data_IF_370955185177
#
_entry.id   IF_370955185177
#
_cell.length_a   1.000
_cell.length_b   1.000
_cell.length_c   1.000
_cell.angle_alpha   90.00
_cell.angle_beta   90.00
_cell.angle_gamma   90.00
#
_symmetry.space_group_name_H-M   'P 1'
#
loop_
_entity.id
_entity.type
_entity.pdbx_description
1 polymer ?
#
# COMPACT_ATOMS: atom_id res chain seq x y z
N UNK A 1 -43.60 -64.88 25.97
CA UNK A 1 -42.20 -64.23 26.16
C UNK A 1 -41.80 -64.43 27.63
N UNK A 2 -40.63 -64.42 28.05
CA UNK A 2 -40.05 -64.60 29.23
C UNK A 2 -40.11 -63.02 29.80
N UNK A 3 -40.32 -63.11 31.01
CA UNK A 3 -40.17 -61.74 32.14
C UNK A 3 -39.09 -60.69 31.44
N UNK A 4 -37.94 -61.28 31.88
CA UNK A 4 -36.73 -60.91 31.06
C UNK A 4 -36.71 -59.98 30.37
N UNK A 5 -37.80 -60.84 28.89
CA UNK A 5 -37.41 -59.86 27.70
C UNK A 5 -38.40 -58.60 27.58
N UNK A 6 -40.11 -58.57 28.60
CA UNK A 6 -40.45 -57.92 28.63
C UNK A 6 -40.16 -56.62 29.42
N UNK A 7 -38.94 -56.50 30.31
CA UNK A 7 -38.25 -56.15 31.23
C UNK A 7 -37.17 -55.10 30.55
N UNK A 8 -36.63 -56.18 29.60
CA UNK A 8 -35.59 -55.56 28.56
C UNK A 8 -36.52 -54.89 27.62
N UNK A 9 -37.72 -54.75 26.71
CA UNK A 9 -37.71 -53.62 26.16
C UNK A 9 -38.32 -52.58 26.85
N UNK A 10 -39.12 -53.01 28.32
CA UNK A 10 -39.60 -51.61 28.57
C UNK A 10 -38.78 -50.82 28.98
N UNK A 11 -37.11 -50.93 29.75
CA UNK A 11 -36.06 -50.31 29.86
C UNK A 11 -35.44 -49.35 28.82
N UNK A 12 -35.77 -49.88 27.14
CA UNK A 12 -35.18 -49.34 26.42
C UNK A 12 -35.79 -47.85 26.49
N UNK A 13 -34.69 -46.54 26.96
CA UNK A 13 -35.08 -45.26 27.10
C UNK A 13 -35.21 -44.75 28.03
N UNK A 14 -34.66 -45.39 29.40
CA UNK A 14 -34.39 -44.90 30.74
C UNK A 14 -32.48 -44.90 30.97
N UNK A 15 -32.13 -43.70 31.44
CA UNK A 15 -30.61 -43.26 31.18
C UNK A 15 -30.56 -43.74 33.04
N UNK A 16 -30.12 -44.67 33.13
CA UNK A 16 -29.56 -45.17 34.22
C UNK A 16 -28.98 -44.07 34.55
N UNK A 17 -28.21 -43.45 36.03
CA UNK A 17 -27.61 -43.43 36.67
C UNK A 17 -26.40 -43.93 36.35
N UNK A 18 -25.27 -43.70 36.18
CA UNK A 18 -24.08 -44.59 36.08
C UNK A 18 -23.29 -44.85 37.61
N UNK A 19 -23.31 -46.34 36.83
CA UNK A 19 -22.62 -47.41 38.34
C UNK A 19 -21.59 -47.22 38.49
N UNK A 20 -20.66 -47.05 39.90
CA UNK A 20 -19.47 -46.89 40.20
C UNK A 20 -18.57 -47.86 39.34
N UNK A 21 -19.17 -49.14 38.57
CA UNK A 21 -18.25 -50.06 37.99
C UNK A 21 -18.46 -49.72 36.31
N UNK A 22 -19.92 -49.13 35.90
CA UNK A 22 -19.30 -48.17 35.08
C UNK A 22 -18.57 -47.13 34.59
N UNK A 23 -18.63 -46.54 35.50
CA UNK A 23 -17.29 -45.29 35.57
C UNK A 23 -16.09 -45.38 35.25
N UNK A 24 -15.98 -46.72 36.33
CA UNK A 24 -14.50 -47.40 36.01
C UNK A 24 -14.34 -48.16 34.78
N UNK A 25 -15.21 -48.46 34.13
CA UNK A 25 -15.23 -48.84 32.31
C UNK A 25 -14.79 -48.11 31.73
N UNK A 26 -15.76 -46.60 31.78
CA UNK A 26 -15.39 -45.71 30.76
C UNK A 26 -14.29 -45.35 30.99
N UNK A 27 -13.82 -44.94 32.43
CA UNK A 27 -12.38 -44.74 32.67
C UNK A 27 -10.95 -45.20 31.96
N UNK A 28 -11.55 -46.50 31.77
CA UNK A 28 -10.55 -47.95 31.52
C UNK A 28 -10.26 -47.59 29.77
N UNK A 29 -11.70 -47.57 29.25
CA UNK A 29 -11.95 -47.20 27.73
C UNK A 29 -11.00 -46.39 27.21
N UNK A 30 -11.31 -44.84 27.96
CA UNK A 30 -11.00 -43.31 27.81
C UNK A 30 -9.29 -43.64 27.31
N UNK A 31 -8.74 -44.15 28.58
CA UNK A 31 -6.99 -44.76 28.68
C UNK A 31 -6.68 -45.73 27.06
N UNK A 32 -7.97 -46.37 27.03
CA UNK A 32 -7.26 -47.59 25.75
C UNK A 32 -7.58 -46.73 24.51
N UNK A 33 -8.43 -45.82 24.30
CA UNK A 33 -8.65 -45.03 23.18
C UNK A 33 -7.24 -43.77 22.65
N UNK A 34 -6.69 -43.26 24.21
CA UNK A 34 -5.50 -42.34 24.34
C UNK A 34 -4.33 -43.19 23.89
N UNK A 35 -4.06 -44.86 24.33
CA UNK A 35 -3.10 -44.60 23.42
C UNK A 35 -3.75 -46.48 22.19
N UNK A 36 -4.10 -45.59 21.30
CA UNK A 36 -4.96 -46.83 20.28
C UNK A 36 -3.64 -46.61 19.41
N UNK A 37 -3.41 -47.57 18.24
CA UNK A 37 -2.51 -47.04 17.50
C UNK A 37 -3.12 -46.51 16.07
N UNK A 38 -4.62 -46.81 16.48
CA UNK A 38 -5.71 -46.43 15.36
C UNK A 38 -5.96 -45.08 15.75
N UNK A 39 -5.57 -44.28 17.00
CA UNK A 39 -5.46 -42.99 17.27
C UNK A 39 -5.21 -41.96 16.58
N UNK A 40 -5.95 -41.04 15.51
CA UNK A 40 -5.16 -39.93 14.50
C UNK A 40 -4.87 -39.13 15.32
N UNK A 41 -3.63 -38.55 15.13
CA UNK A 41 -3.23 -37.12 15.73
C UNK A 41 -4.36 -35.65 15.13
N UNK A 42 -4.49 -34.58 16.04
CA UNK A 42 -5.35 -33.34 15.47
C UNK A 42 -4.92 -32.94 14.57
N UNK A 43 -5.34 -32.25 13.54
CA UNK A 43 -5.13 -31.90 12.53
C UNK A 43 -4.07 -30.40 13.11
N UNK A 44 -3.40 -30.43 12.56
CA UNK A 44 -2.34 -28.78 12.61
C UNK A 44 -3.25 -27.57 12.43
N UNK A 45 -4.01 -26.63 12.49
CA UNK A 45 -4.87 -25.94 12.53
C UNK A 45 -3.75 -24.61 12.13
N UNK A 46 -3.42 -24.86 10.98
CA UNK A 46 -2.90 -22.92 10.39
C UNK A 46 -3.44 -22.04 10.52
N UNK A 47 -3.96 -21.25 12.10
CA UNK A 47 -4.48 -20.34 11.84
C UNK A 47 -3.81 -19.05 11.02
N UNK A 48 -4.25 -18.89 9.77
CA UNK A 48 -3.89 -17.58 9.33
C UNK A 48 -4.11 -16.66 9.80
N UNK A 49 -3.15 -15.68 10.70
CA UNK A 49 -3.38 -14.91 11.73
C UNK A 49 -3.51 -12.90 10.57
N UNK A 50 -4.04 -13.36 9.19
CA UNK A 50 -4.27 -12.76 8.55
C UNK A 50 -5.62 -12.32 7.72
N UNK A 51 -6.87 -12.53 7.81
CA UNK A 51 -8.02 -12.27 7.31
C UNK A 51 -7.51 -11.05 6.12
N UNK A 52 -7.67 -10.83 5.20
CA UNK A 52 -7.68 -9.04 4.49
C UNK A 52 -8.58 -8.34 4.74
N UNK A 53 -7.85 -7.48 5.61
CA UNK A 53 -8.94 -6.54 6.84
C UNK A 53 -10.30 -6.55 5.55
N UNK A 54 -11.31 -5.96 5.70
CA UNK A 54 -12.24 -5.00 5.54
C UNK A 54 -11.78 -3.56 4.34
N UNK A 55 -11.05 -2.96 5.11
CA UNK A 55 -10.14 -2.03 4.12
C UNK A 55 -9.83 -2.02 3.13
N UNK A 56 -8.86 -3.12 2.72
CA UNK A 56 -8.75 -3.71 1.18
C UNK A 56 -9.62 -3.83 0.36
N UNK A 57 -10.77 -4.35 1.27
CA UNK A 57 -12.33 -4.17 -0.26
C UNK A 57 -13.00 -3.13 -0.46
N UNK A 58 -12.61 -2.20 0.72
CA UNK A 58 -13.58 -0.50 0.58
C UNK A 58 -12.62 0.16 -0.49
N UNK A 59 -11.12 -0.12 -0.30
CA UNK A 59 -10.39 0.51 -1.22
C UNK A 59 -10.27 0.23 -2.53
N UNK A 60 -10.48 -1.39 -2.52
CA UNK A 60 -10.77 -1.67 -4.14
C UNK A 60 -12.41 -1.13 -4.54
N UNK A 61 -13.27 -1.33 -3.87
CA UNK A 61 -14.32 -0.26 -3.98
C UNK A 61 -14.65 1.22 -4.28
N UNK A 62 -13.76 1.99 -3.92
CA UNK A 62 -13.67 3.62 -3.80
C UNK A 62 -12.32 3.36 -4.66
N UNK A 63 -12.66 3.69 -6.07
CA UNK A 63 -11.95 4.63 -7.42
C UNK A 63 -10.31 4.34 -6.67
N UNK A 64 -9.59 5.69 -7.54
CA UNK A 64 -8.19 5.70 -7.45
C UNK A 64 -8.03 6.14 -5.95
N UNK A 65 -6.62 5.87 -5.38
CA UNK A 65 -6.35 5.66 -4.11
C UNK A 65 -5.71 7.43 -3.95
N UNK A 66 -5.93 8.24 -3.12
CA UNK A 66 -5.69 9.62 -2.81
C UNK A 66 -3.98 10.33 -3.37
N UNK A 67 -2.69 9.35 -3.02
CA UNK A 67 -1.64 9.45 -3.62
C UNK A 67 -1.76 9.35 -5.19
N UNK A 68 -2.90 8.64 -6.00
CA UNK A 68 -2.70 8.50 -7.19
C UNK A 68 -3.51 9.33 -7.57
N UNK A 69 -4.71 10.36 -7.38
CA UNK A 69 -5.23 11.64 -7.93
C UNK A 69 -4.20 12.54 -7.30
N UNK A 70 -2.93 12.41 -6.71
CA UNK A 70 -2.45 13.88 -6.43
C UNK A 70 -1.09 13.51 -7.41
N UNK A 71 -0.67 12.40 -7.65
CA UNK A 71 0.23 12.34 -8.91
C UNK A 71 -0.20 12.75 -9.97
N UNK A 72 -1.05 12.35 -10.23
CA UNK A 72 -2.04 13.03 -11.68
C UNK A 72 -2.22 14.29 -11.65
N UNK A 73 -2.68 15.17 -10.24
CA UNK A 73 -2.95 16.23 -10.58
C UNK A 73 -1.14 17.01 -10.89
N UNK A 74 0.03 16.27 -9.92
CA UNK A 74 1.25 16.82 -10.05
C UNK A 74 1.60 17.18 -11.24
N UNK A 75 1.52 15.55 -11.95
CA UNK A 75 2.06 15.37 -13.15
C UNK A 75 1.03 16.95 -14.45
N UNK A 76 -0.06 16.75 -14.21
CA UNK A 76 -0.66 18.01 -15.11
C UNK A 76 -0.23 19.31 -14.57
N UNK A 77 0.07 19.36 -13.65
CA UNK A 77 0.82 20.70 -13.34
C UNK A 77 2.37 20.85 -13.42
N UNK A 78 2.93 19.97 -13.69
CA UNK A 78 4.31 20.03 -13.77
C UNK A 78 4.50 19.81 -15.50
N UNK A 79 3.45 19.61 -16.65
CA UNK A 79 2.89 19.31 -18.14
C UNK A 79 2.76 20.76 -18.30
N UNK A 80 1.79 21.59 -17.54
CA UNK A 80 1.71 23.05 -17.93
C UNK A 80 2.76 23.98 -17.55
N UNK A 81 3.39 23.48 -16.39
CA UNK A 81 4.63 24.69 -16.43
C UNK A 81 5.66 24.27 -17.39
N UNK A 82 5.65 23.22 -17.69
CA UNK A 82 6.97 23.22 -18.53
C UNK A 82 6.52 23.57 -20.41
N UNK A 83 4.87 23.73 -20.76
CA UNK A 83 4.31 23.81 -21.82
C UNK A 83 4.75 25.22 -21.73
N UNK A 84 4.52 26.09 -20.54
CA UNK A 84 4.44 27.69 -20.30
C UNK A 84 5.82 28.16 -20.77
N UNK A 85 6.47 27.28 -20.05
CA UNK A 85 8.30 27.54 -19.99
C UNK A 85 8.50 27.64 -21.29
N UNK A 86 8.26 26.35 -22.22
CA UNK A 86 8.92 26.42 -23.49
C UNK A 86 8.11 27.34 -24.48
N UNK A 87 6.47 27.99 -24.36
CA UNK A 87 6.25 29.11 -24.54
C UNK A 87 7.13 30.35 -24.46
N UNK A 88 7.27 30.89 -23.38
CA UNK A 88 8.02 32.24 -22.95
C UNK A 88 9.42 31.77 -23.53
N UNK A 89 10.32 30.61 -23.29
CA UNK A 89 11.31 30.51 -24.16
C UNK A 89 11.46 30.98 -25.67
N UNK A 90 10.85 30.17 -26.46
CA UNK A 90 10.56 30.77 -27.69
C UNK A 90 10.07 32.44 -28.32
N UNK A 91 9.24 33.07 -27.34
CA UNK A 91 8.94 34.54 -27.45
C UNK A 91 9.76 35.06 -27.42
N UNK A 92 11.05 34.47 -26.03
CA UNK A 92 12.14 35.66 -25.54
C UNK A 92 13.38 35.46 -26.18
N UNK A 93 13.23 34.05 -27.32
CA UNK A 93 14.03 34.12 -28.64
C UNK A 93 13.80 34.79 -29.45
N UNK A 94 12.81 34.97 -30.18
CA UNK A 94 12.04 36.14 -30.80
C UNK A 94 12.52 37.54 -30.74
N UNK A 95 12.67 37.61 -29.76
CA UNK A 95 12.58 39.08 -29.38
C UNK A 95 13.61 39.37 -29.10
N UNK A 96 15.21 38.54 -28.72
CA UNK A 96 16.12 38.78 -28.40
C UNK A 96 16.76 38.56 -29.96
N UNK A 97 16.68 38.65 -31.40
CA UNK A 97 16.41 38.56 -32.28
C UNK A 97 17.90 37.50 -33.13
N UNK A 98 18.50 37.27 -32.12
CA UNK A 98 19.80 35.91 -32.21
C UNK A 98 20.90 36.56 -31.34
N UNK A 99 20.34 37.27 -30.92
CA UNK A 99 21.17 37.99 -29.63
C UNK A 99 21.62 36.78 -28.24
N UNK A 100 22.70 36.05 -28.44
CA UNK A 100 23.08 34.96 -27.41
C UNK A 100 22.59 35.16 -26.54
N UNK A 101 24.02 36.45 -25.73
CA UNK A 101 24.17 36.75 -24.56
C UNK A 101 22.87 37.79 -23.90
N UNK A 102 22.17 38.44 -24.54
CA UNK A 102 20.60 38.77 -24.39
C UNK A 102 19.60 38.23 -23.52
N UNK A 103 19.53 37.03 -24.54
CA UNK A 103 18.35 35.88 -24.40
C UNK A 103 19.02 35.34 -23.06
N UNK A 104 20.89 34.70 -23.12
CA UNK A 104 20.64 33.70 -22.25
C UNK A 104 21.01 34.42 -20.76
N UNK A 105 21.17 36.25 -20.50
CA UNK A 105 20.59 36.80 -19.31
C UNK A 105 18.91 36.51 -18.97
N UNK A 106 18.16 37.06 -20.02
CA UNK A 106 16.74 37.42 -19.51
C UNK A 106 16.25 35.91 -19.19
N UNK A 107 16.56 35.16 -20.25
CA UNK A 107 15.99 33.44 -19.96
C UNK A 107 16.31 33.64 -18.26
N UNK A 108 17.77 33.31 -18.01
CA UNK A 108 17.53 33.14 -16.54
C UNK A 108 16.93 34.14 -15.81
N UNK A 109 16.86 35.02 -15.79
CA UNK A 109 15.85 36.34 -14.98
C UNK A 109 14.50 35.73 -15.08
N UNK A 110 13.58 35.07 -16.01
CA UNK A 110 11.99 34.70 -16.39
C UNK A 110 12.54 33.59 -15.13
N UNK A 111 13.21 33.13 -15.80
CA UNK A 111 13.33 31.12 -14.85
C UNK A 111 13.11 31.78 -13.54
N UNK A 112 14.19 32.60 -12.88
CA UNK A 112 14.56 32.51 -11.10
C UNK A 112 13.07 33.19 -10.91
N UNK A 113 12.51 34.45 -11.28
CA UNK A 113 10.98 34.66 -11.10
C UNK A 113 9.88 34.00 -11.68
N UNK A 114 9.95 32.58 -11.73
CA UNK A 114 8.77 31.90 -11.97
C UNK A 114 8.14 31.26 -10.70
N UNK A 115 6.69 30.96 -10.78
CA UNK A 115 5.86 30.56 -10.17
C UNK A 115 6.06 28.95 -10.03
N UNK A 116 6.48 28.36 -9.03
CA UNK A 116 6.26 26.48 -8.99
C UNK A 116 5.42 26.56 -7.27
N UNK A 117 4.77 27.24 -7.28
CA UNK A 117 4.65 27.44 -5.71
C UNK A 117 3.07 26.22 -5.27
N UNK A 118 2.34 26.21 -6.80
CA UNK A 118 1.48 25.31 -6.71
C UNK A 118 1.48 23.55 -6.83
N UNK A 119 2.82 23.77 -7.66
CA UNK A 119 3.05 21.88 -7.85
C UNK A 119 3.58 21.30 -6.52
N UNK A 120 5.06 22.50 -6.35
CA UNK A 120 5.78 22.30 -4.94
C UNK A 120 5.00 21.93 -4.03
N UNK A 121 3.37 22.80 -3.90
CA UNK A 121 2.64 22.55 -2.11
C UNK A 121 2.13 20.64 -2.18
N UNK A 122 2.07 20.65 -3.49
CA UNK A 122 1.33 19.33 -3.86
C UNK A 122 2.34 18.31 -4.21
N UNK A 123 3.60 18.36 -4.60
CA UNK A 123 4.89 17.44 -4.48
C UNK A 123 5.14 17.31 -2.67
N UNK A 124 5.05 18.28 -1.79
CA UNK A 124 5.13 18.51 -0.69
C UNK A 124 4.30 17.40 0.37
N UNK A 125 3.15 17.66 0.46
CA UNK A 125 2.19 17.39 1.01
C UNK A 125 2.09 15.99 -0.02
N UNK A 126 2.63 15.60 -1.40
CA UNK A 126 2.50 13.93 -1.69
C UNK A 126 3.10 13.33 -1.09
N UNK A 127 4.90 14.14 -0.63
CA UNK A 127 6.13 13.09 0.17
C UNK A 127 5.81 12.78 1.38
N UNK A 128 4.70 13.98 2.05
CA UNK A 128 4.54 13.87 3.20
C UNK A 128 3.24 12.66 3.99
N UNK A 129 2.92 12.50 2.98
CA UNK A 129 1.57 11.10 3.52
C UNK A 129 1.54 10.02 2.11
N UNK A 130 2.68 9.81 1.47
CA UNK A 130 2.51 9.03 0.31
C UNK A 130 2.64 7.77 1.09
N UNK A 131 3.91 7.78 2.12
CA UNK A 131 4.61 6.86 2.79
C UNK A 131 3.14 6.11 3.95
N UNK A 132 2.61 6.39 4.40
CA UNK A 132 1.40 6.56 4.97
C UNK A 132 0.46 5.69 4.09
N UNK A 133 -0.22 6.40 3.39
CA UNK A 133 -1.23 6.06 1.84
C UNK A 133 -0.41 4.72 0.95
N UNK A 134 0.19 4.64 0.67
CA UNK A 134 1.19 3.63 0.07
C UNK A 134 1.39 2.49 0.89
N UNK A 135 1.28 2.48 2.52
CA UNK A 135 1.84 1.16 3.63
C UNK A 135 3.01 0.76 3.34
N UNK A 136 4.05 1.72 3.36
CA UNK A 136 5.32 1.52 2.77
C UNK A 136 5.68 1.09 3.83
N UNK A 137 6.65 0.17 3.78
CA UNK A 137 7.55 -0.71 5.18
C UNK A 137 8.68 0.57 5.74
N UNK A 138 8.93 0.46 6.96
CA UNK A 138 10.26 0.96 7.26
C UNK A 138 11.12 0.16 7.11
N UNK A 139 12.38 1.15 6.75
CA UNK A 139 13.91 0.39 6.72
C UNK A 139 14.50 0.58 8.14
N UNK A 140 14.31 0.20 8.88
CA UNK A 140 15.80 0.81 9.89
C UNK A 140 16.78 1.03 10.02
N UNK A 141 17.27 0.12 8.86
CA UNK A 141 19.24 0.77 8.48
C UNK A 141 18.68 2.34 7.94
N UNK A 142 18.02 2.76 7.07
CA UNK A 142 17.54 3.91 6.71
C UNK A 142 17.10 5.04 7.47
N UNK A 143 16.44 4.39 8.76
CA UNK A 143 15.61 4.98 9.37
C UNK A 143 14.23 5.94 8.74
N UNK A 144 14.13 5.39 8.03
CA UNK A 144 12.96 5.80 6.95
C UNK A 144 12.09 5.20 6.31
N UNK A 145 11.28 5.30 5.46
CA UNK A 145 10.85 4.25 4.63
C UNK A 145 11.05 3.14 3.42
N UNK A 146 10.71 2.58 3.24
CA UNK A 146 11.52 1.43 2.21
C UNK A 146 11.76 2.37 1.07
N UNK A 147 12.41 2.13 -0.14
CA UNK A 147 13.05 2.42 -1.40
C UNK A 147 12.11 2.14 -2.09
N UNK A 148 11.29 2.28 -2.91
CA UNK A 148 10.53 1.78 -4.21
C UNK A 148 10.83 2.03 -4.97
N UNK A 149 11.30 0.50 -5.91
CA UNK A 149 11.55 0.43 -7.00
C UNK A 149 13.09 0.98 -7.01
N UNK A 150 14.00 0.73 -5.80
CA UNK A 150 15.18 0.77 -5.51
C UNK A 150 15.51 2.86 -5.23
N UNK A 151 14.69 3.67 -5.37
CA UNK A 151 15.14 4.89 -5.28
C UNK A 151 14.01 5.30 -3.85
N UNK A 152 14.21 6.70 -3.66
CA UNK A 152 13.30 7.44 -2.74
C UNK A 152 12.22 7.70 -3.09
N UNK A 153 11.60 7.35 -2.27
CA UNK A 153 9.69 7.80 -2.78
C UNK A 153 9.63 9.33 -2.76
N UNK A 154 10.35 9.89 -2.44
CA UNK A 154 10.10 11.70 -2.36
C UNK A 154 10.51 12.56 -3.89
N UNK A 155 9.72 12.72 -4.15
CA UNK A 155 9.46 13.46 -5.74
C UNK A 155 10.31 14.49 -5.33
N UNK A 156 11.67 15.31 -6.59
CA UNK A 156 11.89 16.37 -5.80
C UNK A 156 10.89 17.88 -6.48
N UNK A 157 10.91 19.02 -5.64
CA UNK A 157 10.60 20.23 -6.00
C UNK A 157 10.87 20.43 -7.30
N UNK A 158 10.21 21.07 -7.73
CA UNK A 158 10.59 22.36 -9.14
C UNK A 158 11.12 23.68 -8.68
N UNK A 159 12.66 23.82 -9.25
CA UNK A 159 13.23 25.29 -8.92
C UNK A 159 13.10 25.29 -10.67
N UNK A 160 14.16 26.81 -10.34
CA UNK A 160 14.55 27.27 -11.68
C UNK A 160 15.82 26.41 -11.56
N UNK A 161 16.57 25.73 -11.37
CA UNK A 161 17.44 24.59 -11.91
C UNK A 161 16.54 23.68 -12.62
N UNK A 162 15.91 22.76 -12.30
CA UNK A 162 14.70 22.36 -13.27
C UNK A 162 14.73 22.74 -14.14
N UNK A 163 14.18 23.76 -13.95
CA UNK A 163 13.57 24.29 -15.25
C UNK A 163 15.06 25.01 -16.58
N UNK A 164 16.01 25.55 -16.22
CA UNK A 164 17.25 25.45 -16.94
C UNK A 164 17.56 24.08 -17.45
N UNK A 165 17.48 23.04 -16.17
CA UNK A 165 18.17 21.89 -16.73
C UNK A 165 17.29 21.51 -18.29
N UNK A 166 15.92 21.50 -18.11
CA UNK A 166 15.17 21.01 -19.30
C UNK A 166 14.97 22.52 -20.26
N UNK A 167 15.07 23.62 -20.01
CA UNK A 167 15.00 24.77 -20.81
C UNK A 167 16.43 25.25 -20.88
N UNK A 168 17.58 25.17 -21.76
CA UNK A 168 19.05 25.84 -21.35
C UNK A 168 18.75 27.08 -21.86
N UNK A 169 19.11 27.96 -21.15
CA UNK A 169 19.71 29.10 -21.58
C UNK A 169 20.55 29.86 -22.83
N UNK A 170 21.03 28.34 -23.45
CA UNK A 170 21.59 28.11 -24.93
C UNK A 170 20.69 28.85 -25.94
N UNK A 171 20.94 29.22 -27.00
CA UNK A 171 20.46 29.14 -28.21
C UNK A 171 21.12 28.30 -28.83
N UNK A 172 20.67 27.14 -29.28
CA UNK A 172 21.53 25.72 -30.27
C UNK A 172 21.51 26.57 -31.64
N UNK A 173 22.58 26.43 -32.12
CA UNK A 173 22.75 27.34 -33.47
C UNK A 173 21.59 26.16 -33.97
N UNK A 174 20.94 26.84 -35.08
CA UNK A 174 19.96 26.05 -36.20
C UNK A 174 20.72 25.75 -37.34
#
# INVERSE_FOLDING_TARGET
>A
MKRAEREAIMRQGVVLPETPRERRQLAGLAADVEDSPYAGKPLPVRLRNFRQGADRYLAALSGPLAYMIRLRKIDGLAQAVETALGAARDDLARECDGDRALFAERWRDVVAGWDFDEVNDLIERHNRWYPVESRLPMDPARRDYALVNGEDYRRPLLDSRWALERFPAELEAA
#
